data_IF_732606970471
#
_entry.id   IF_732606970471
#
_cell.length_a   1.000
_cell.length_b   1.000
_cell.length_c   1.000
_cell.angle_alpha   90.00
_cell.angle_beta   90.00
_cell.angle_gamma   90.00
#
_symmetry.space_group_name_H-M   'P 1'
#
loop_
_entity.id
_entity.type
_entity.pdbx_description
1 polymer ?
#
# COMPACT_ATOMS: atom_id res chain seq x y z
N UNK A 1 17.49 -39.36 -7.70
CA UNK A 1 16.50 -38.44 -8.09
C UNK A 1 16.57 -38.13 -10.09
N UNK A 2 15.51 -38.64 -9.96
CA UNK A 2 15.66 -38.06 -11.82
C UNK A 2 16.05 -36.98 -11.70
N UNK A 3 16.89 -36.58 -13.28
CA UNK A 3 17.11 -35.43 -13.94
C UNK A 3 15.46 -34.59 -14.38
N UNK A 4 14.85 -35.38 -14.94
CA UNK A 4 13.50 -34.52 -15.29
C UNK A 4 12.99 -33.46 -14.13
N UNK A 5 13.02 -34.58 -13.18
CA UNK A 5 12.37 -34.17 -11.94
C UNK A 5 13.24 -32.67 -10.67
N UNK A 6 14.45 -33.00 -11.30
CA UNK A 6 15.14 -32.38 -10.48
C UNK A 6 15.03 -30.88 -11.75
N UNK A 7 14.92 -31.11 -12.85
CA UNK A 7 15.03 -29.73 -13.96
C UNK A 7 13.73 -29.29 -13.08
N UNK A 8 12.69 -29.44 -13.07
CA UNK A 8 11.09 -29.53 -13.03
C UNK A 8 10.86 -28.76 -11.81
N UNK A 9 11.57 -28.90 -10.63
CA UNK A 9 11.66 -28.50 -9.37
C UNK A 9 12.58 -26.54 -9.57
N UNK A 10 13.93 -26.78 -10.26
CA UNK A 10 14.44 -25.55 -10.18
C UNK A 10 13.40 -24.71 -11.29
N UNK A 11 12.75 -25.01 -12.36
CA UNK A 11 12.01 -24.52 -13.09
C UNK A 11 10.72 -23.29 -12.19
N UNK A 12 10.12 -24.08 -11.77
CA UNK A 12 9.38 -23.86 -10.30
C UNK A 12 9.52 -23.21 -9.27
N UNK A 13 10.99 -23.36 -8.59
CA UNK A 13 11.65 -22.21 -8.26
C UNK A 13 11.68 -21.10 -8.72
N UNK A 14 12.35 -21.08 -9.64
CA UNK A 14 12.70 -19.61 -10.86
C UNK A 14 11.59 -18.95 -10.79
N UNK A 15 10.53 -19.56 -11.14
CA UNK A 15 8.80 -19.11 -11.31
C UNK A 15 8.28 -18.26 -10.33
N UNK A 16 8.31 -19.00 -9.18
CA UNK A 16 7.77 -18.45 -7.67
C UNK A 16 8.81 -16.90 -7.22
N UNK A 17 9.76 -17.33 -7.94
CA UNK A 17 10.92 -16.38 -7.11
C UNK A 17 10.61 -14.75 -8.18
N UNK A 18 10.45 -14.96 -9.26
CA UNK A 18 9.89 -14.46 -10.36
C UNK A 18 8.51 -13.58 -9.73
N UNK A 19 7.68 -14.40 -9.27
CA UNK A 19 6.47 -13.82 -9.32
C UNK A 19 5.88 -13.09 -7.59
N UNK A 20 6.81 -13.43 -6.65
CA UNK A 20 7.40 -12.95 -5.33
C UNK A 20 7.92 -11.73 -5.89
N UNK A 21 8.89 -11.92 -6.49
CA UNK A 21 9.48 -10.17 -7.15
C UNK A 21 8.73 -9.25 -7.32
N UNK A 22 8.01 -9.73 -8.15
CA UNK A 22 7.61 -8.63 -8.94
C UNK A 22 5.81 -8.42 -8.46
N UNK A 23 5.64 -9.23 -7.17
CA UNK A 23 4.14 -9.00 -6.32
C UNK A 23 4.97 -7.83 -5.51
N UNK A 24 3.93 -6.75 -6.10
CA UNK A 24 4.00 -5.54 -5.18
C UNK A 24 2.93 -6.05 -4.11
N UNK A 25 2.60 -5.53 -2.89
CA UNK A 25 0.79 -5.63 -2.40
C UNK A 25 1.11 -3.87 -2.22
N UNK A 26 0.44 -3.37 -3.44
CA UNK A 26 0.06 -1.86 -3.46
C UNK A 26 -1.01 -1.56 -2.20
N UNK A 27 -1.48 -2.16 -1.11
CA UNK A 27 -2.24 -1.94 -0.14
C UNK A 27 -2.41 -3.12 1.21
N UNK A 28 -1.19 -2.74 1.69
CA UNK A 28 -0.92 -3.08 3.07
C UNK A 28 -2.56 -2.24 3.52
N UNK A 29 -3.37 -2.73 3.77
CA UNK A 29 -5.00 -2.11 4.49
C UNK A 29 -4.24 -1.04 5.19
N UNK A 30 -4.50 0.00 5.22
CA UNK A 30 -4.41 1.05 6.12
C UNK A 30 -5.54 0.82 7.09
N UNK A 31 -5.29 -0.05 8.07
CA UNK A 31 -6.48 -0.28 9.55
C UNK A 31 -7.32 0.57 9.42
N UNK A 32 -8.66 0.68 9.43
CA UNK A 32 -9.60 1.28 9.58
C UNK A 32 -9.68 2.36 11.11
N UNK A 33 -9.54 3.40 10.74
CA UNK A 33 -9.25 4.34 12.22
C UNK A 33 -10.46 3.81 13.41
N UNK A 34 -10.23 3.82 15.01
CA UNK A 34 -10.61 3.45 15.56
C UNK A 34 -11.91 4.39 15.32
N UNK A 35 -12.92 3.66 15.31
CA UNK A 35 -14.45 3.80 15.11
C UNK A 35 -14.84 4.50 16.10
N UNK A 36 -14.16 5.53 17.08
CA UNK A 36 -14.87 6.20 18.34
C UNK A 36 -14.45 7.58 18.37
N UNK A 37 -14.90 8.13 17.21
CA UNK A 37 -14.61 9.91 17.07
C UNK A 37 -15.09 10.44 18.50
N UNK A 38 -13.96 11.04 19.45
CA UNK A 38 -14.82 10.97 20.72
C UNK A 38 -16.20 12.18 20.35
N UNK A 39 -16.76 12.25 21.65
CA UNK A 39 -18.09 12.74 21.46
C UNK A 39 -18.11 14.39 21.50
N UNK A 40 -16.85 14.58 21.67
CA UNK A 40 -16.47 16.35 21.16
C UNK A 40 -15.50 16.70 20.09
N UNK A 41 -15.23 15.73 19.51
CA UNK A 41 -14.63 16.24 18.24
C UNK A 41 -15.25 16.39 16.71
N UNK A 42 -15.45 17.85 16.50
CA UNK A 42 -15.43 17.83 15.05
C UNK A 42 -14.19 17.16 14.38
N UNK A 43 -15.10 16.69 13.03
CA UNK A 43 -14.00 16.35 11.83
C UNK A 43 -14.71 17.15 10.61
N UNK A 44 -13.68 17.96 10.15
CA UNK A 44 -14.11 18.44 8.88
C UNK A 44 -13.62 18.15 7.35
N UNK A 45 -14.13 17.81 6.59
CA UNK A 45 -13.58 17.33 5.62
C UNK A 45 -13.27 18.63 4.66
N UNK A 46 -11.80 18.84 4.49
CA UNK A 46 -10.74 19.50 3.39
C UNK A 46 -10.58 19.63 1.92
N UNK A 47 -10.65 18.27 1.79
CA UNK A 47 -10.41 17.67 0.45
C UNK A 47 -11.12 16.29 0.02
N UNK A 48 -11.46 16.30 -1.12
CA UNK A 48 -11.81 14.67 -1.84
C UNK A 48 -11.39 14.51 -2.99
N UNK A 49 -11.29 13.56 -3.70
CA UNK A 49 -10.99 13.09 -5.00
C UNK A 49 -9.19 13.39 -5.06
N UNK A 50 -8.41 12.78 -4.10
CA UNK A 50 -7.24 13.00 -4.02
C UNK A 50 -6.91 11.75 -4.87
N UNK A 51 -5.51 11.95 -5.81
CA UNK A 51 -4.90 10.46 -6.16
C UNK A 51 -3.86 10.32 -5.56
N UNK A 52 -4.53 9.38 -4.76
CA UNK A 52 -3.37 8.17 -3.61
C UNK A 52 -2.90 9.41 -2.75
N UNK A 53 -2.81 10.08 -2.03
CA UNK A 53 -2.67 10.95 -1.39
C UNK A 53 -1.72 10.35 -0.06
N UNK A 54 -0.48 10.44 0.01
CA UNK A 54 0.69 9.66 0.93
C UNK A 54 1.05 10.71 2.13
N UNK A 55 1.88 11.61 1.89
CA UNK A 55 2.76 12.61 2.72
C UNK A 55 1.49 14.05 3.11
N UNK A 56 1.57 14.10 4.32
CA UNK A 56 0.65 15.62 4.35
C UNK A 56 1.96 16.82 5.10
N UNK A 57 1.71 17.86 4.78
CA UNK A 57 2.67 19.19 5.45
C UNK A 57 2.22 20.41 5.94
N UNK A 58 2.01 21.01 6.84
CA UNK A 58 1.46 22.34 7.45
C UNK A 58 2.78 23.27 7.24
N UNK A 59 2.07 24.31 6.34
CA UNK A 59 3.39 25.35 6.45
C UNK A 59 2.51 26.62 6.29
N UNK A 60 2.73 27.61 7.58
CA UNK A 60 1.90 28.88 7.58
C UNK A 60 0.24 28.68 7.50
N UNK A 61 -0.57 28.52 6.69
CA UNK A 61 -2.06 29.12 7.30
C UNK A 61 -2.34 27.86 5.57
N UNK A 62 -1.48 26.86 5.17
CA UNK A 62 -1.53 26.02 3.93
C UNK A 62 -1.31 24.95 4.63
N UNK A 63 -1.82 23.72 4.17
CA UNK A 63 -2.09 22.32 3.81
C UNK A 63 -1.86 21.62 2.66
N UNK A 64 -0.36 20.98 2.27
CA UNK A 64 0.21 20.28 1.24
C UNK A 64 0.31 19.15 1.51
N UNK A 65 -0.38 18.14 0.31
CA UNK A 65 -0.61 17.19 0.31
C UNK A 65 0.45 16.68 -1.00
N UNK A 66 1.13 15.54 -1.27
CA UNK A 66 1.95 14.76 -2.00
C UNK A 66 0.89 13.30 -2.39
N UNK A 67 0.65 13.79 -3.96
CA UNK A 67 -0.28 12.74 -4.83
C UNK A 67 0.62 11.52 -5.25
N UNK A 68 -0.16 10.32 -5.74
CA UNK A 68 1.11 9.55 -6.27
C UNK A 68 0.94 9.35 -7.47
N UNK A 69 2.43 9.74 -7.85
CA UNK A 69 2.42 10.13 -9.51
C UNK A 69 2.05 9.08 -10.27
#
# INVERSE_FOLDING_TARGET
MDKKLRIAGIVAALAFSIFYLTFSPNSLPIPEPLSSIPENNSVDILAENLDEPRSIAISDNRIFVTEKD
#
